data_IF_131491731961
#
_entry.id   IF_131491731961
#
_cell.length_a   1.000
_cell.length_b   1.000
_cell.length_c   1.000
_cell.angle_alpha   90.00
_cell.angle_beta   90.00
_cell.angle_gamma   90.00
#
_symmetry.space_group_name_H-M   'P 1'
#
loop_
_entity.id
_entity.type
_entity.pdbx_description
1 polymer ?
#
# COMPACT_ATOMS: atom_id res chain seq x y z
N UNK A 1 -6.95 -23.18 10.97
CA UNK A 1 -6.26 -22.34 10.55
C UNK A 1 -5.66 -22.82 8.73
N UNK A 2 -5.91 -22.39 7.13
CA UNK A 2 -5.43 -23.01 6.16
C UNK A 2 -3.82 -21.97 6.00
N UNK A 3 -3.88 -22.10 5.27
CA UNK A 3 -2.00 -22.48 4.79
C UNK A 3 -1.98 -20.62 4.46
N UNK A 4 -3.33 -20.04 3.62
CA UNK A 4 -3.80 -18.66 3.45
C UNK A 4 -3.24 -17.82 4.99
N UNK A 5 -4.34 -18.62 5.79
CA UNK A 5 -4.00 -17.43 7.28
C UNK A 5 -2.53 -17.69 7.57
N UNK A 6 -1.39 -18.40 7.77
CA UNK A 6 0.02 -18.35 7.96
C UNK A 6 0.62 -17.35 7.28
N UNK A 7 0.14 -17.29 5.66
CA UNK A 7 0.76 -16.55 5.04
C UNK A 7 0.51 -14.94 5.41
N UNK A 8 -0.94 -14.80 5.92
CA UNK A 8 -0.85 -13.46 5.78
C UNK A 8 -0.38 -12.89 7.14
N UNK A 9 -0.31 -14.07 8.21
CA UNK A 9 0.21 -13.59 9.37
C UNK A 9 1.60 -13.42 9.38
N UNK A 10 2.51 -14.39 8.22
CA UNK A 10 3.87 -14.12 8.18
C UNK A 10 4.27 -12.89 7.43
N UNK A 11 3.10 -12.32 6.39
CA UNK A 11 3.59 -10.81 5.99
C UNK A 11 3.41 -9.75 6.94
N UNK A 12 2.38 -9.75 7.88
CA UNK A 12 2.12 -8.82 8.91
C UNK A 12 3.16 -8.98 10.22
N UNK A 13 3.60 -9.92 10.10
CA UNK A 13 4.88 -10.65 11.19
C UNK A 13 6.09 -9.66 10.46
N UNK A 14 6.38 -10.38 9.26
CA UNK A 14 7.90 -9.91 8.50
C UNK A 14 7.88 -8.05 8.72
N UNK A 15 6.36 -7.24 8.37
CA UNK A 15 6.47 -6.23 8.17
C UNK A 15 6.56 -5.38 9.52
N UNK A 16 6.20 -5.95 10.88
CA UNK A 16 6.74 -5.50 12.21
C UNK A 16 7.54 -5.57 12.62
N UNK A 17 8.51 -6.80 11.98
CA UNK A 17 9.67 -6.96 12.41
C UNK A 17 11.13 -6.14 11.37
N UNK A 18 11.01 -5.95 10.12
CA UNK A 18 11.06 -5.13 9.48
C UNK A 18 11.37 -3.84 10.00
N UNK A 19 10.11 -3.14 10.26
CA UNK A 19 9.54 -1.96 11.11
C UNK A 19 10.22 -1.99 12.48
N UNK A 20 10.29 -2.54 13.44
CA UNK A 20 11.07 -2.27 14.52
C UNK A 20 12.39 -2.29 14.34
N UNK A 21 13.16 -3.28 13.20
CA UNK A 21 14.58 -2.92 12.87
C UNK A 21 15.03 -1.57 12.30
N UNK A 22 13.96 -0.84 11.31
CA UNK A 22 14.28 0.11 10.83
C UNK A 22 14.31 1.34 11.58
N UNK A 23 13.38 1.31 12.70
CA UNK A 23 12.36 2.66 13.17
C UNK A 23 11.31 3.25 12.75
N UNK A 24 10.28 3.71 13.59
CA UNK A 24 9.10 4.60 12.70
C UNK A 24 9.78 5.66 11.54
N UNK A 25 10.92 6.56 11.93
CA UNK A 25 11.11 7.58 12.14
C UNK A 25 11.81 7.67 10.13
N UNK A 26 12.81 6.15 10.17
CA UNK A 26 13.17 6.00 8.97
C UNK A 26 12.06 5.22 8.15
N UNK A 27 10.95 4.82 8.85
CA UNK A 27 10.05 4.52 7.59
C UNK A 27 8.93 5.71 7.06
N UNK A 28 8.89 6.61 7.91
CA UNK A 28 8.11 7.99 8.13
C UNK A 28 8.85 8.43 6.56
N UNK A 29 9.94 8.98 6.88
CA UNK A 29 10.73 9.76 6.44
C UNK A 29 10.86 8.70 4.66
N UNK A 30 11.29 7.72 4.47
CA UNK A 30 10.71 7.16 3.44
C UNK A 30 9.32 7.31 2.51
N UNK A 31 8.60 7.24 3.41
CA UNK A 31 7.23 7.74 2.86
C UNK A 31 7.20 8.87 2.34
N UNK A 32 7.57 10.20 2.90
CA UNK A 32 7.52 11.63 2.52
C UNK A 32 8.89 11.70 1.22
N UNK A 33 9.97 10.81 1.52
CA UNK A 33 10.59 10.57 0.18
C UNK A 33 9.92 10.54 -0.94
N UNK A 34 8.90 9.34 -0.85
CA UNK A 34 8.42 8.73 -2.21
C UNK A 34 7.30 9.82 -2.75
N UNK A 35 6.68 10.45 -2.12
CA UNK A 35 5.81 11.21 -2.03
C UNK A 35 6.63 12.72 -2.74
N UNK A 36 7.91 12.99 -2.14
CA UNK A 36 8.64 14.03 -2.58
C UNK A 36 9.09 13.58 -3.99
N UNK A 37 9.18 12.50 -4.50
CA UNK A 37 10.16 11.98 -5.37
C UNK A 37 9.06 12.41 -6.38
N UNK A 38 7.93 11.29 -6.34
CA UNK A 38 6.92 11.81 -7.19
C UNK A 38 6.14 13.06 -7.81
N UNK A 39 6.33 13.86 -6.27
CA UNK A 39 5.73 15.44 -7.08
C UNK A 39 7.24 15.89 -7.76
N UNK A 40 7.79 15.98 -7.40
CA UNK A 40 9.14 16.77 -8.08
C UNK A 40 9.48 15.83 -9.42
N UNK A 41 9.35 14.50 -9.37
CA UNK A 41 9.90 14.35 -10.46
C UNK A 41 8.54 14.39 -11.92
N UNK A 42 7.36 14.99 -11.60
CA UNK A 42 6.23 15.09 -12.32
C UNK A 42 6.10 16.49 -12.55
N UNK A 43 6.84 16.95 -12.01
CA UNK A 43 7.10 18.51 -11.98
C UNK A 43 8.18 18.89 -12.74
N UNK A 44 9.35 18.90 -12.74
CA UNK A 44 10.55 19.11 -12.80
C UNK A 44 11.16 18.64 -13.91
N UNK A 45 10.08 17.45 -14.50
CA UNK A 45 11.00 16.64 -15.88
C UNK A 45 10.74 17.34 -16.99
N UNK A 46 10.04 18.62 -17.71
CA UNK A 46 10.23 19.34 -18.12
C UNK A 46 11.67 20.04 -18.78
N UNK A 47 12.60 20.24 -17.37
CA UNK A 47 13.58 20.70 -17.58
C UNK A 47 14.48 19.65 -18.26
N UNK A 48 14.47 18.30 -17.43
CA UNK A 48 15.76 17.61 -17.91
C UNK A 48 15.21 16.62 -19.28
N UNK A 49 13.94 16.54 -19.41
CA UNK A 49 13.57 16.47 -21.07
C UNK A 49 14.18 17.29 -22.31
N UNK A 50 14.59 18.44 -22.05
CA UNK A 50 15.64 18.87 -22.83
C UNK A 50 16.86 18.51 -23.17
N UNK A 51 17.60 18.09 -22.43
CA UNK A 51 18.90 17.42 -22.62
C UNK A 51 18.61 15.58 -23.38
N UNK A 52 17.83 15.16 -23.32
CA UNK A 52 17.03 14.05 -23.89
C UNK A 52 16.83 13.94 -25.18
N UNK A 53 18.09 14.15 -25.91
CA UNK A 53 17.78 13.78 -27.63
C UNK A 53 17.72 12.42 -27.93
N UNK A 54 17.13 11.27 -27.37
CA UNK A 54 17.23 9.99 -27.31
C UNK A 54 16.12 9.54 -28.30
N UNK A 55 15.29 10.04 -28.31
CA UNK A 55 13.88 9.41 -29.21
C UNK A 55 13.08 10.18 -29.80
N UNK A 56 12.55 10.16 -30.88
CA UNK A 56 11.17 10.90 -32.24
C UNK A 56 10.15 11.18 -31.09
N UNK A 57 9.86 9.74 -30.53
CA UNK A 57 8.56 9.83 -29.76
C UNK A 57 8.76 10.56 -28.26
N UNK A 58 7.94 12.11 -28.43
CA UNK A 58 7.82 12.77 -26.86
C UNK A 58 7.70 11.89 -25.58
N UNK A 59 6.34 11.01 -25.53
CA UNK A 59 6.15 10.07 -24.16
C UNK A 59 7.34 9.67 -23.86
N UNK A 60 8.21 8.87 -24.87
CA UNK A 60 9.43 7.94 -24.11
C UNK A 60 9.98 8.95 -23.56
N UNK A 61 10.41 10.00 -24.10
CA UNK A 61 11.60 10.67 -23.65
C UNK A 61 10.87 11.34 -22.38
N UNK A 62 10.10 11.92 -22.40
CA UNK A 62 9.20 12.69 -20.94
C UNK A 62 9.18 11.35 -19.75
N UNK A 63 8.84 9.73 -19.98
CA UNK A 63 8.87 8.72 -19.49
C UNK A 63 10.42 9.01 -18.21
N UNK A 64 11.25 8.59 -19.43
CA UNK A 64 12.89 8.89 -19.24
C UNK A 64 12.75 9.68 -18.17
N UNK A 65 13.03 10.90 -18.47
CA UNK A 65 13.41 11.99 -17.52
C UNK A 65 12.60 12.13 -16.19
N UNK A 66 11.17 11.39 -16.22
CA UNK A 66 10.26 11.48 -14.75
C UNK A 66 11.22 10.00 -14.13
N UNK A 67 11.55 9.38 -14.80
CA UNK A 67 12.27 7.90 -14.05
C UNK A 67 13.35 8.58 -13.55
N UNK A 68 14.15 9.23 -14.45
CA UNK A 68 15.75 9.70 -13.97
C UNK A 68 15.54 10.11 -12.53
N UNK A 69 14.69 11.56 -12.87
CA UNK A 69 14.37 12.50 -11.47
C UNK A 69 14.18 11.99 -10.44
N UNK A 70 12.90 11.08 -10.70
CA UNK A 70 12.38 10.34 -9.49
C UNK A 70 13.56 9.45 -8.56
N UNK A 71 14.12 8.77 -9.69
CA UNK A 71 15.52 7.68 -9.02
C UNK A 71 16.61 8.50 -8.19
N UNK A 72 16.98 9.54 -8.82
CA UNK A 72 17.97 10.61 -8.20
C UNK A 72 17.47 11.59 -6.89
N UNK A 73 16.49 11.48 -6.85
CA UNK A 73 15.38 11.80 -5.59
C UNK A 73 15.48 10.83 -4.62
N UNK A 74 15.09 9.50 -4.93
CA UNK A 74 14.69 9.00 -3.85
C UNK A 74 16.43 7.95 -3.26
N UNK A 75 17.46 8.39 -4.40
CA UNK A 75 19.11 8.10 -3.74
C UNK A 75 19.52 9.20 -2.56
N UNK A 76 19.14 10.27 -3.25
CA UNK A 76 19.61 11.81 -2.53
C UNK A 76 18.45 11.31 -0.41
N UNK A 77 17.63 11.32 -1.26
CA UNK A 77 16.68 10.69 0.39
C UNK A 77 16.68 9.67 1.20
N UNK A 78 17.41 8.91 0.29
CA UNK A 78 17.99 7.38 0.96
C UNK A 78 19.53 7.80 1.71
N UNK A 79 19.93 8.52 1.37
CA UNK A 79 21.04 9.10 2.12
C UNK A 79 20.85 10.01 3.30
N UNK A 80 19.98 10.98 3.05
CA UNK A 80 19.76 11.79 4.18
C UNK A 80 18.32 11.27 4.85
N UNK A 81 17.84 10.34 5.13
CA UNK A 81 17.09 9.31 5.82
C UNK A 81 18.19 8.54 6.57
N UNK A 82 18.98 7.76 6.13
CA UNK A 82 20.29 7.28 6.55
C UNK A 82 20.82 7.94 7.92
N UNK A 83 21.45 8.82 7.23
CA UNK A 83 22.03 9.91 8.36
C UNK A 83 21.25 9.95 9.43
N UNK A 84 20.06 10.74 9.29
CA UNK A 84 18.90 11.14 10.37
C UNK A 84 19.08 10.13 11.08
N UNK A 85 18.18 9.12 10.76
CA UNK A 85 18.49 7.16 11.25
C UNK A 85 19.56 7.41 12.36
N UNK A 86 20.71 7.40 11.72
CA UNK A 86 22.13 7.43 12.79
C UNK A 86 22.39 8.20 13.57
N UNK A 87 22.04 9.43 13.22
CA UNK A 87 21.64 10.23 14.64
C UNK A 87 20.45 10.02 15.88
N UNK A 88 19.19 9.60 15.42
CA UNK A 88 18.86 8.81 16.37
C UNK A 88 18.92 8.04 17.08
N UNK A 89 19.28 7.17 16.50
CA UNK A 89 20.00 5.80 16.91
C UNK A 89 21.02 5.75 18.33
N UNK A 90 21.26 6.97 18.54
CA UNK A 90 22.84 7.49 19.15
C UNK A 90 21.94 8.42 20.61
N UNK A 91 20.44 8.21 20.44
CA UNK A 91 19.94 8.74 21.42
C UNK A 91 19.06 7.87 22.42
N UNK A 92 18.43 8.20 23.70
CA UNK A 92 17.68 6.88 24.31
C UNK A 92 16.55 7.27 23.39
N UNK A 93 16.47 8.00 22.71
CA UNK A 93 15.00 7.78 21.86
C UNK A 93 14.44 6.69 21.11
N UNK A 94 15.70 5.80 21.27
CA UNK A 94 15.90 4.83 19.72
C UNK A 94 15.13 3.83 20.17
N UNK A 95 14.90 3.51 21.52
CA UNK A 95 13.71 2.53 22.05
C UNK A 95 12.30 2.81 21.72
N UNK A 96 12.10 4.08 21.84
CA UNK A 96 10.72 4.40 21.52
C UNK A 96 10.35 4.29 20.00
N UNK A 97 11.01 4.74 19.41
CA UNK A 97 11.11 4.97 18.04
C UNK A 97 11.12 3.44 17.15
N UNK A 98 11.46 2.63 17.69
CA UNK A 98 11.21 1.18 17.43
C UNK A 98 9.95 0.39 17.53
N UNK A 99 9.78 0.56 19.07
CA UNK A 99 8.34 0.55 19.54
C UNK A 99 6.63 0.83 18.43
N UNK A 100 7.13 2.07 18.32
CA UNK A 100 6.29 3.06 17.20
C UNK A 100 6.53 2.48 15.90
N UNK A 101 7.66 2.07 15.41
CA UNK A 101 8.25 1.44 14.11
C UNK A 101 7.39 0.09 13.75
N UNK A 102 6.89 -0.73 15.19
CA UNK A 102 6.04 -1.51 15.16
C UNK A 102 4.82 -1.67 14.92
N UNK A 103 4.42 -0.78 15.74
CA UNK A 103 2.91 -0.02 15.46
C UNK A 103 2.81 0.21 13.81
N UNK A 104 4.05 1.32 13.44
CA UNK A 104 3.42 1.38 12.22
C UNK A 104 3.66 -0.09 11.36
N UNK A 105 4.78 -0.19 11.60
CA UNK A 105 4.92 -1.87 10.82
C UNK A 105 3.71 -2.68 10.55
N UNK A 106 2.52 -2.79 11.57
CA UNK A 106 1.60 -3.65 11.97
C UNK A 106 0.47 -3.06 10.54
N UNK A 107 0.06 -1.70 11.16
CA UNK A 107 -0.59 -1.19 10.16
C UNK A 107 -0.31 -1.20 8.50
N UNK A 108 0.75 -0.78 8.25
CA UNK A 108 1.14 -1.18 6.73
C UNK A 108 1.26 -2.44 6.46
N UNK A 109 1.58 -3.88 7.52
CA UNK A 109 1.23 -5.04 6.88
C UNK A 109 -0.65 -5.02 6.91
N UNK A 110 -0.98 -4.36 7.39
CA UNK A 110 -2.67 -5.38 7.40
C UNK A 110 -3.03 -4.17 5.99
N UNK A 111 -2.98 -3.14 5.83
CA UNK A 111 -3.65 -2.05 4.38
C UNK A 111 -2.50 -3.15 3.52
N UNK A 112 -1.69 -3.34 3.39
CA UNK A 112 -0.70 -4.09 2.40
C UNK A 112 -1.45 -5.49 2.06
N UNK A 113 -1.61 -6.36 2.73
CA UNK A 113 -2.41 -7.59 3.14
C UNK A 113 -4.04 -7.08 2.49
N UNK A 114 -4.37 -6.59 2.99
CA UNK A 114 -5.97 -5.62 2.60
C UNK A 114 -5.90 -5.18 1.02
N UNK A 115 -4.74 -4.60 0.70
CA UNK A 115 -4.68 -4.17 -0.68
C UNK A 115 -4.60 -5.28 -1.77
N UNK A 116 -3.76 -7.16 -1.82
CA UNK A 116 -3.83 -8.24 -1.85
C UNK A 116 -4.95 -8.41 -1.97
N UNK A 117 -5.76 -8.57 -0.84
CA UNK A 117 -7.04 -9.12 -1.27
C UNK A 117 -7.58 -8.78 -1.85
N UNK A 118 -7.39 -7.19 -2.01
CA UNK A 118 -8.26 -6.17 -2.88
C UNK A 118 -8.24 -6.87 -4.25
N UNK A 119 -7.27 -6.95 -4.89
CA UNK A 119 -6.08 -7.15 -5.92
C UNK A 119 -6.66 -8.78 -6.08
N UNK A 120 -6.50 -9.76 -6.05
CA UNK A 120 -7.33 -11.32 -6.06
C UNK A 120 -8.47 -11.57 -5.83
N UNK A 121 -9.74 -10.32 -5.05
CA UNK A 121 -10.97 -10.09 -5.45
C UNK A 121 -11.36 -9.69 -7.22
N UNK A 122 -10.66 -8.89 -7.33
CA UNK A 122 -10.89 -7.93 -8.64
C UNK A 122 -10.62 -8.51 -9.68
N UNK A 123 -9.45 -8.83 -10.16
CA UNK A 123 -8.79 -9.46 -11.05
C UNK A 123 -8.66 -11.09 -11.08
N UNK A 124 -8.82 -11.73 -10.15
CA UNK A 124 -9.36 -13.05 -10.11
C UNK A 124 -10.10 -13.58 -9.75
N UNK A 125 -10.04 -15.37 -10.04
CA UNK A 125 -11.51 -16.28 -9.82
C UNK A 125 -10.98 -16.35 -8.31
N UNK A 126 -10.01 -16.61 -7.87
CA UNK A 126 -9.43 -16.90 -6.51
C UNK A 126 -10.11 -16.52 -5.29
N UNK A 127 -11.79 -16.14 -5.26
CA UNK A 127 -12.47 -15.93 -4.21
C UNK A 127 -13.65 -17.42 -4.33
N UNK A 128 -13.07 -18.12 -5.19
CA UNK A 128 -14.16 -19.32 -5.53
C UNK A 128 -13.33 -20.55 -4.70
N UNK A 129 -12.53 -20.11 -4.32
CA UNK A 129 -11.44 -21.71 -3.83
C UNK A 129 -11.70 -21.90 -2.94
N UNK A 130 -12.16 -23.43 -2.13
CA UNK A 130 -11.96 -23.95 -1.16
C UNK A 130 -11.40 -23.40 0.16
N UNK A 131 -10.07 -22.94 0.16
CA UNK A 131 -8.60 -22.76 0.90
C UNK A 131 -9.21 -20.92 1.12
N UNK A 132 -10.01 -20.10 0.42
CA UNK A 132 -10.39 -18.86 0.45
C UNK A 132 -11.81 -18.36 1.45
N UNK A 133 -12.35 -19.65 1.24
CA UNK A 133 -13.80 -19.45 2.04
C UNK A 133 -13.40 -19.91 3.77
N UNK A 134 -12.73 -21.03 3.82
CA UNK A 134 -12.50 -21.53 4.59
C UNK A 134 -11.50 -20.46 5.70
N UNK A 135 -10.77 -19.39 5.17
CA UNK A 135 -9.94 -18.46 6.08
C UNK A 135 -10.94 -17.51 6.75
N UNK A 136 -10.20 -17.80 8.44
CA UNK A 136 -10.48 -17.10 9.44
C UNK A 136 -10.29 -15.67 9.29
N UNK A 137 -9.29 -15.31 8.20
CA UNK A 137 -8.90 -14.08 8.91
C UNK A 137 -9.10 -13.15 7.75
N UNK A 138 -9.41 -13.86 6.21
CA UNK A 138 -9.89 -13.62 5.25
C UNK A 138 -11.31 -12.27 5.93
N UNK A 139 -12.51 -12.40 6.61
CA UNK A 139 -13.27 -11.99 6.96
C UNK A 139 -13.10 -10.79 7.71
N UNK A 140 -12.03 -10.32 8.85
CA UNK A 140 -12.00 -8.96 9.50
C UNK A 140 -10.93 -8.16 8.16
N UNK A 141 -10.55 -8.75 7.50
CA UNK A 141 -10.14 -7.41 6.50
C UNK A 141 -10.89 -6.96 5.41
N UNK A 142 -12.51 -7.06 5.59
CA UNK A 142 -13.57 -7.30 4.72
C UNK A 142 -13.95 -5.34 5.09
N UNK A 143 -13.77 -4.75 6.61
CA UNK A 143 -13.94 -3.60 6.65
C UNK A 143 -13.20 -2.93 6.00
N UNK A 144 -12.04 -3.16 5.93
CA UNK A 144 -10.32 -2.86 4.99
C UNK A 144 -10.72 -2.47 3.69
N UNK A 145 -10.88 -3.78 2.71
CA UNK A 145 -11.52 -4.14 1.62
C UNK A 145 -12.69 -3.29 1.12
N UNK A 146 -13.27 -2.74 1.90
CA UNK A 146 -14.66 -1.89 1.67
C UNK A 146 -14.65 -0.68 1.05
N UNK A 147 -13.54 -0.16 2.16
CA UNK A 147 -13.08 1.41 2.39
C UNK A 147 -12.63 1.38 0.98
N UNK A 148 -11.68 0.63 -0.01
CA UNK A 148 -11.24 0.78 -1.00
C UNK A 148 -12.28 0.28 -2.15
N UNK A 149 -12.70 -0.45 -1.86
CA UNK A 149 -14.30 -0.44 -3.22
C UNK A 149 -14.87 0.89 -3.00
N UNK A 150 -15.56 1.51 -1.75
CA UNK A 150 -15.49 3.12 -1.87
C UNK A 150 -14.93 4.16 -2.81
N UNK A 151 -13.73 4.02 -2.24
CA UNK A 151 -12.84 5.17 -3.48
C UNK A 151 -13.05 4.71 -4.61
N UNK A 152 -13.20 3.39 -5.28
CA UNK A 152 -12.81 3.66 -7.27
C UNK A 152 -13.77 3.77 -7.77
N UNK A 153 -14.18 3.96 -9.22
CA UNK A 153 -15.07 4.57 -9.99
C UNK A 153 -15.58 2.90 -10.51
N UNK A 154 -16.70 3.52 -10.50
CA UNK A 154 -18.08 1.64 -10.66
C UNK A 154 -17.42 1.45 -12.26
N UNK A 155 -16.48 2.28 -13.31
CA UNK A 155 -16.36 1.09 -13.78
C UNK A 155 -15.24 0.00 -13.94
N UNK A 156 -14.63 0.01 -13.06
CA UNK A 156 -12.91 -0.86 -12.35
C UNK A 156 -14.07 -1.69 -11.85
N UNK A 157 -15.01 -2.20 -11.03
CA UNK A 157 -15.72 -2.97 -10.36
C UNK A 157 -16.50 -4.06 -11.22
N UNK A 158 -16.00 -5.14 -11.15
CA UNK A 158 -16.12 -6.57 -12.12
C UNK A 158 -17.47 -7.13 -11.75
N UNK A 159 -17.85 -7.01 -12.88
CA UNK A 159 -20.02 -7.03 -12.50
C UNK A 159 -20.51 -8.10 -11.54
N UNK A 160 -19.54 -9.14 -11.39
CA UNK A 160 -19.67 -10.55 -9.69
C UNK A 160 -19.99 -9.66 -8.88
N UNK A 161 -21.14 -10.06 -8.39
CA UNK A 161 -20.97 -9.78 -6.65
C UNK A 161 -20.65 -10.42 -5.82
N UNK A 162 -19.52 -9.61 -5.18
CA UNK A 162 -18.92 -10.42 -4.25
C UNK A 162 -20.13 -10.76 -3.21
N UNK A 163 -19.80 -11.88 -2.29
CA UNK A 163 -20.68 -12.06 -1.53
C UNK A 163 -20.68 -11.34 -0.26
N UNK A 164 -19.89 -10.43 -0.03
CA UNK A 164 -20.26 -9.57 0.57
C UNK A 164 -21.03 -8.42 0.37
N UNK A 165 -20.68 -8.28 -1.14
CA UNK A 165 -21.54 -7.31 -1.58
C UNK A 165 -23.29 -7.74 -1.20
N UNK A 166 -23.78 -8.45 -1.22
CA UNK A 166 -25.31 -9.27 -1.44
C UNK A 166 -25.37 -9.44 -0.02
N UNK A 167 -24.69 -9.92 0.94
CA UNK A 167 -25.16 -9.56 2.45
C UNK A 167 -24.97 -8.27 2.70
N UNK A 168 -24.75 -7.20 2.59
CA UNK A 168 -24.93 -5.99 2.99
C UNK A 168 -25.90 -5.44 1.91
N UNK A 169 -26.54 -5.88 0.90
CA UNK A 169 -27.65 -5.28 0.01
C UNK A 169 -29.00 -6.28 0.81
N UNK A 170 -28.88 -7.35 1.16
CA UNK A 170 -29.99 -7.80 2.04
C UNK A 170 -30.33 -6.91 3.14
N UNK A 171 -28.77 -7.02 4.18
CA UNK A 171 -29.00 -5.93 5.39
C UNK A 171 -29.92 -4.34 5.01
N UNK A 172 -28.91 -3.74 3.50
CA UNK A 172 -29.81 -2.77 3.53
C UNK A 172 -31.24 -3.02 3.48
N UNK A 173 -31.70 -3.91 2.22
CA UNK A 173 -33.46 -4.02 1.89
C UNK A 173 -34.45 -4.23 2.96
N UNK A 174 -33.84 -5.19 3.79
CA UNK A 174 -34.43 -5.60 5.17
C UNK A 174 -34.39 -4.27 6.50
N UNK A 175 -33.43 -3.22 6.09
CA UNK A 175 -33.48 -1.74 6.89
C UNK A 175 -34.43 -1.13 5.70
N UNK A 176 -34.53 -1.48 4.95
CA UNK A 176 -35.38 -0.36 3.91
C UNK A 176 -37.22 -1.01 4.25
N UNK A 177 -37.29 -2.04 4.26
CA UNK A 177 -38.29 -2.76 4.79
C UNK A 177 -38.77 -2.73 5.84
N UNK A 178 -38.23 -2.41 6.72
CA UNK A 178 -38.78 -1.24 7.96
C UNK A 178 -39.03 0.00 8.46
N UNK A 179 -38.75 0.43 7.14
CA UNK A 179 -38.45 2.25 7.01
C UNK A 179 -39.81 2.73 6.20
N UNK A 180 -40.63 1.66 5.34
CA UNK A 180 -41.30 1.62 4.66
C UNK A 180 -42.73 0.67 5.23
#
# INVERSE_FOLDING_TARGET
>A
MIWIDYFIIGVIFFSIVVSVIRGFIQETLSCIIWICAFFISTHYYSYLVVWLTNSNDKLINNSIAIIIIFFTILIIGAIVNHVISSVIQRTTLSGIDRVLGGCFGALRGIIFISAIIFFLNIFTSFPKSYDWQQSKLIPQFNYMVKLFYQKIPSSFIPITPSKWMVINKEIINVWYRWYH
#
